data_IF_899917773228
#
_entry.id   IF_899917773228
#
_cell.length_a   1.000
_cell.length_b   1.000
_cell.length_c   1.000
_cell.angle_alpha   90.00
_cell.angle_beta   90.00
_cell.angle_gamma   90.00
#
_symmetry.space_group_name_H-M   'P 1'
#
loop_
_entity.id
_entity.type
_entity.pdbx_description
1 polymer ?
#
# COMPACT_ATOMS: atom_id res chain seq x y z
N UNK A 1 -8.91 1.65 -13.82
CA UNK A 1 -9.32 0.85 -14.44
C UNK A 1 -9.30 -0.03 -13.39
N UNK A 2 -10.00 -0.79 -13.36
CA UNK A 2 -10.47 -2.78 -12.86
C UNK A 2 -11.01 -3.36 -13.43
N UNK A 3 -10.83 -5.02 -13.32
CA UNK A 3 -11.53 -6.06 -13.81
C UNK A 3 -11.53 -7.59 -13.16
N UNK A 4 -12.45 -8.28 -13.27
CA UNK A 4 -12.06 -9.76 -12.90
C UNK A 4 -11.59 -10.39 -13.61
N UNK A 5 -10.15 -10.59 -13.66
CA UNK A 5 -9.27 -11.83 -14.46
C UNK A 5 -9.39 -12.75 -15.17
N UNK A 6 -9.55 -13.09 -13.70
CA UNK A 6 -9.18 -14.58 -13.64
C UNK A 6 -10.32 -15.13 -12.49
N UNK A 7 -11.24 -14.55 -11.53
CA UNK A 7 -12.03 -14.93 -10.60
C UNK A 7 -14.05 -15.02 -11.71
N UNK A 8 -14.37 -15.50 -13.15
CA UNK A 8 -15.30 -15.32 -13.27
C UNK A 8 -16.33 -15.82 -12.05
N UNK A 9 -17.52 -14.74 -12.13
CA UNK A 9 -18.14 -14.96 -10.44
C UNK A 9 -18.00 -14.18 -9.59
N UNK A 10 -16.71 -13.13 -9.29
CA UNK A 10 -16.85 -12.73 -8.62
C UNK A 10 -17.43 -11.09 -8.87
N UNK A 11 -18.53 -10.39 -7.93
CA UNK A 11 -18.80 -8.71 -8.06
C UNK A 11 -18.41 -8.19 -7.60
N UNK A 12 -16.83 -8.10 -7.50
CA UNK A 12 -15.75 -7.27 -7.26
C UNK A 12 -14.70 -7.53 -8.21
N UNK A 13 -13.45 -6.43 -8.20
CA UNK A 13 -12.56 -6.41 -8.57
C UNK A 13 -11.43 -7.53 -8.21
N UNK A 14 -10.59 -8.12 -9.57
CA UNK A 14 -9.38 -8.88 -8.25
C UNK A 14 -8.17 -8.09 -9.06
N UNK A 15 -8.00 -7.21 -10.12
CA UNK A 15 -6.98 -6.21 -10.34
C UNK A 15 -7.61 -4.95 -10.49
N UNK A 16 -6.62 -3.71 -10.14
CA UNK A 16 -6.60 -2.56 -10.01
C UNK A 16 -5.70 -2.01 -10.72
N UNK A 17 -5.82 -0.94 -11.80
CA UNK A 17 -4.51 0.12 -11.94
C UNK A 17 -5.09 1.79 -12.42
N UNK A 18 -4.36 2.57 -11.72
CA UNK A 18 -4.34 3.84 -11.29
C UNK A 18 -3.16 4.84 -11.71
N UNK A 19 -3.37 5.73 -12.25
CA UNK A 19 -2.36 6.86 -12.88
C UNK A 19 -2.64 8.63 -12.02
N UNK A 20 -2.03 8.46 -11.12
CA UNK A 20 -1.97 9.61 -10.23
C UNK A 20 -1.12 10.83 -10.60
N UNK A 21 -1.28 11.55 -10.92
CA UNK A 21 -0.71 13.43 -10.93
C UNK A 21 -1.05 13.96 -9.53
N UNK A 22 0.28 14.47 -9.12
CA UNK A 22 0.54 15.35 -7.85
C UNK A 22 -0.09 16.65 -7.93
N UNK A 23 0.15 17.65 -7.31
CA UNK A 23 -0.29 18.79 -7.26
C UNK A 23 1.09 19.51 -7.74
N UNK A 24 2.32 19.30 -7.37
CA UNK A 24 3.26 19.14 -7.89
C UNK A 24 3.87 18.93 -9.38
N UNK A 25 3.05 18.31 -10.00
CA UNK A 25 3.40 17.64 -11.28
C UNK A 25 3.86 16.33 -11.14
N UNK A 26 4.50 15.67 -9.93
CA UNK A 26 4.42 14.47 -10.38
C UNK A 26 3.61 13.55 -10.30
N UNK A 27 4.25 12.62 -10.98
CA UNK A 27 3.55 11.09 -11.60
C UNK A 27 3.88 9.90 -10.34
N UNK A 28 2.62 9.46 -10.28
CA UNK A 28 2.66 8.20 -9.32
C UNK A 28 1.54 7.10 -10.18
N UNK A 29 1.77 5.87 -10.11
CA UNK A 29 0.83 4.51 -10.33
C UNK A 29 0.65 3.58 -9.33
N UNK A 30 -0.47 3.01 -9.50
CA UNK A 30 -0.87 2.11 -8.62
C UNK A 30 -1.22 0.87 -9.38
N UNK A 31 -0.45 -0.67 -8.73
CA UNK A 31 -0.95 -1.64 -9.57
C UNK A 31 -1.51 -2.54 -8.34
N UNK A 32 -2.59 -2.92 -8.13
CA UNK A 32 -3.06 -4.08 -7.26
C UNK A 32 -3.90 -5.15 -8.17
N UNK A 33 -3.29 -6.45 -7.58
CA UNK A 33 -4.05 -7.77 -8.20
C UNK A 33 -3.70 -9.21 -7.39
N UNK A 34 -5.10 -9.45 -6.86
CA UNK A 34 -5.29 -11.13 -6.29
C UNK A 34 -4.96 -12.13 -7.61
N UNK A 35 -4.62 -11.88 -8.75
CA UNK A 35 -4.56 -12.56 -9.75
C UNK A 35 -3.11 -12.84 -10.73
N UNK A 36 -2.36 -12.05 -9.84
CA UNK A 36 -1.28 -12.26 -10.62
C UNK A 36 -0.09 -13.81 -10.28
N UNK A 37 0.37 -14.15 -11.23
CA UNK A 37 0.72 -15.25 -10.94
C UNK A 37 2.32 -15.06 -11.73
N UNK A 38 3.55 -15.49 -11.19
CA UNK A 38 3.67 -15.37 -10.03
C UNK A 38 3.20 -14.20 -9.12
N UNK A 39 2.93 -14.41 -7.79
CA UNK A 39 2.45 -13.51 -7.01
C UNK A 39 3.21 -12.33 -6.81
N UNK A 40 3.81 -11.02 -6.66
CA UNK A 40 4.67 -10.12 -6.67
C UNK A 40 4.32 -9.18 -5.15
N UNK A 41 5.31 -9.17 -4.62
CA UNK A 41 5.24 -8.49 -3.17
C UNK A 41 4.82 -7.19 -3.27
N UNK A 42 4.19 -6.70 -1.93
CA UNK A 42 3.53 -4.77 -2.33
C UNK A 42 5.35 -4.37 -2.49
N UNK A 43 5.55 -3.28 -3.35
CA UNK A 43 6.91 -2.66 -3.42
C UNK A 43 6.46 -1.10 -4.02
N UNK A 44 6.90 -0.02 -2.93
CA UNK A 44 6.63 1.13 -3.27
C UNK A 44 7.80 1.72 -3.50
N UNK A 45 8.36 2.25 -4.87
CA UNK A 45 9.60 3.06 -5.77
C UNK A 45 9.28 4.78 -5.31
N UNK A 46 9.80 5.38 -5.21
CA UNK A 46 10.36 7.04 -5.92
C UNK A 46 11.09 7.33 -6.13
N UNK A 47 11.08 8.01 -7.33
CA UNK A 47 12.00 8.41 -8.33
C UNK A 47 12.02 10.13 -8.72
N UNK A 48 13.19 10.20 -7.93
CA UNK A 48 13.75 12.17 -7.56
C UNK A 48 13.76 12.69 -8.72
N UNK A 49 13.52 13.80 -9.12
CA UNK A 49 14.59 15.07 -10.01
C UNK A 49 15.35 15.27 -10.35
N UNK A 50 16.40 14.57 -8.93
CA UNK A 50 17.85 14.63 -8.70
C UNK A 50 18.29 13.37 -8.92
N UNK A 51 17.51 12.56 -9.68
CA UNK A 51 18.04 11.07 -10.48
C UNK A 51 18.00 9.92 -9.01
N UNK A 52 18.10 10.62 -7.97
CA UNK A 52 17.67 9.16 -6.91
C UNK A 52 16.71 8.62 -6.88
N UNK A 53 16.86 7.27 -6.83
CA UNK A 53 15.45 6.43 -6.66
C UNK A 53 15.55 6.17 -5.12
N UNK A 54 14.47 5.73 -4.19
CA UNK A 54 14.20 4.84 -3.21
C UNK A 54 13.12 3.81 -3.53
N UNK A 55 13.22 2.84 -3.14
CA UNK A 55 12.53 1.83 -3.06
C UNK A 55 12.23 0.86 -2.10
N UNK A 56 10.97 0.27 -1.69
CA UNK A 56 10.88 -1.16 -0.42
C UNK A 56 9.99 -1.85 -1.21
N UNK A 57 10.33 -2.96 -0.75
CA UNK A 57 9.63 -4.52 -0.64
C UNK A 57 9.16 -4.40 0.55
N UNK A 58 7.82 -5.39 0.38
CA UNK A 58 6.75 -5.48 1.63
C UNK A 58 7.73 -6.79 2.10
N UNK A 59 7.47 -7.71 3.41
CA UNK A 59 7.36 -8.48 3.82
C UNK A 59 7.14 -9.64 2.07
N UNK A 60 8.59 -9.94 2.18
CA UNK A 60 8.42 -11.37 1.16
C UNK A 60 8.00 -12.76 1.49
N UNK A 61 7.55 -13.56 0.80
CA UNK A 61 6.97 -15.14 1.06
C UNK A 61 5.46 -15.07 1.82
N UNK A 62 5.06 -13.82 1.74
CA UNK A 62 3.28 -13.94 2.71
C UNK A 62 3.01 -14.76 1.42
N UNK A 63 2.36 -16.33 2.19
CA UNK A 63 1.52 -17.09 1.39
C UNK A 63 0.02 -17.24 2.13
N UNK A 64 -0.68 -17.37 1.64
CA UNK A 64 -2.06 -17.60 2.31
C UNK A 64 -2.53 -18.57 1.72
N UNK A 65 -2.35 -19.68 2.56
CA UNK A 65 -2.61 -21.09 2.00
C UNK A 65 -3.54 -21.55 3.22
N UNK A 66 -4.29 -22.22 2.58
CA UNK A 66 -5.49 -22.45 3.78
C UNK A 66 -6.13 -21.81 5.21
N UNK A 67 -6.21 -21.03 5.20
CA UNK A 67 -6.32 -19.95 6.53
C UNK A 67 -4.89 -19.51 7.22
N UNK A 68 -3.84 -19.96 6.64
CA UNK A 68 -2.98 -19.55 7.32
C UNK A 68 -1.79 -18.42 7.10
N UNK A 69 -1.81 -17.48 7.34
CA UNK A 69 -0.42 -16.59 6.32
C UNK A 69 0.76 -16.63 7.44
N UNK A 70 1.65 -16.44 6.48
CA UNK A 70 3.45 -16.65 7.05
C UNK A 70 4.06 -15.97 6.14
N UNK A 71 4.68 -15.21 6.80
CA UNK A 71 5.48 -14.24 6.16
C UNK A 71 7.45 -14.62 6.71
N UNK A 72 7.64 -15.00 5.52
CA UNK A 72 9.12 -15.82 5.53
C UNK A 72 9.81 -14.83 5.73
N UNK A 73 10.23 -13.64 4.90
CA UNK A 73 11.48 -12.61 4.73
C UNK A 73 11.05 -11.27 5.16
N UNK A 74 11.80 -10.69 5.91
CA UNK A 74 12.08 -8.84 6.34
C UNK A 74 11.49 -8.59 5.01
N UNK A 75 10.56 -7.43 5.22
CA UNK A 75 10.93 -5.70 4.47
C UNK A 75 12.26 -5.35 4.27
N UNK A 76 12.84 -5.05 3.25
CA UNK A 76 13.68 -3.93 2.64
C UNK A 76 13.30 -3.17 1.56
N UNK A 77 15.15 -2.52 1.94
CA UNK A 77 15.50 -1.22 0.79
C UNK A 77 15.61 -2.52 -0.64
N UNK A 78 14.91 -2.31 -1.53
CA UNK A 78 15.20 -3.26 -2.96
C UNK A 78 16.17 -1.56 -3.80
N UNK A 79 15.55 -0.71 -3.50
CA UNK A 79 16.47 0.33 -4.27
C UNK A 79 16.75 1.44 -3.14
N UNK A 80 18.40 1.62 -3.68
CA UNK A 80 18.57 2.72 -2.86
C UNK A 80 19.73 3.26 -3.63
N UNK A 81 19.39 4.88 -4.65
CA UNK A 81 20.34 5.29 -5.08
C UNK A 81 20.73 6.50 -4.73
N UNK A 82 20.36 7.63 -3.87
CA UNK A 82 21.11 8.58 -2.82
C UNK A 82 22.54 8.52 -2.61
N UNK A 83 22.98 9.50 -3.66
CA UNK A 83 24.65 9.96 -4.10
C UNK A 83 25.54 9.60 -2.38
N UNK A 84 26.22 9.38 -2.04
CA UNK A 84 27.19 9.07 -0.95
C UNK A 84 26.39 7.88 0.57
N UNK A 85 25.28 7.74 -0.08
CA UNK A 85 24.30 6.66 1.00
C UNK A 85 24.36 5.35 0.56
N UNK A 86 25.37 5.09 -0.77
CA UNK A 86 25.19 3.43 -1.64
C UNK A 86 25.58 1.84 -0.44
N UNK A 87 26.04 2.47 0.14
CA UNK A 87 26.45 1.26 0.45
C UNK A 87 25.24 1.18 2.20
N UNK A 88 24.61 2.43 2.31
CA UNK A 88 23.33 1.84 3.69
C UNK A 88 22.74 0.63 3.37
N UNK A 89 22.29 0.39 1.79
CA UNK A 89 21.35 -0.15 1.94
C UNK A 89 21.62 -1.98 2.49
N UNK A 90 22.92 -2.27 2.26
CA UNK A 90 22.90 -4.11 2.74
C UNK A 90 23.47 -3.77 4.18
N UNK A 91 23.75 -2.57 4.53
CA UNK A 91 23.56 -2.50 5.95
C UNK A 91 22.18 -2.88 7.18
N UNK A 92 21.25 -1.64 6.45
CA UNK A 92 19.94 -1.99 6.63
C UNK A 92 19.33 -3.34 6.40
N UNK A 93 19.90 -3.61 4.98
CA UNK A 93 18.91 -4.91 4.89
C UNK A 93 19.77 -6.54 5.91
N UNK A 94 20.86 -5.95 6.45
CA UNK A 94 21.37 -6.86 7.50
C UNK A 94 20.91 -6.79 8.85
N UNK A 95 20.61 -5.62 9.37
CA UNK A 95 19.64 -5.26 10.17
C UNK A 95 18.19 -5.67 10.42
N UNK A 96 17.22 -5.40 9.03
CA UNK A 96 16.41 -5.91 9.07
C UNK A 96 15.83 -7.13 8.97
N UNK A 97 16.94 -8.09 8.76
CA UNK A 97 17.15 -9.66 8.89
C UNK A 97 17.33 -9.98 9.90
N UNK A 98 18.38 -9.79 10.45
CA UNK A 98 18.44 -9.62 12.52
C UNK A 98 16.87 -9.38 13.09
N UNK A 99 17.00 -8.35 12.78
CA UNK A 99 15.42 -8.08 13.75
C UNK A 99 14.11 -9.03 13.52
N UNK A 100 14.55 -9.43 12.11
CA UNK A 100 13.08 -9.93 11.89
C UNK A 100 12.96 -11.77 12.22
N UNK A 101 14.63 -11.92 12.46
CA UNK A 101 14.57 -13.28 13.40
C UNK A 101 14.28 -13.21 14.88
N UNK A 102 13.88 -11.96 15.07
CA UNK A 102 13.42 -11.84 16.68
C UNK A 102 12.09 -11.68 16.88
N UNK A 103 11.38 -11.86 15.74
CA UNK A 103 9.54 -11.60 16.00
C UNK A 103 8.73 -12.51 15.37
N UNK A 104 7.99 -12.59 16.21
CA UNK A 104 6.78 -13.38 15.18
C UNK A 104 6.27 -12.26 13.90
N UNK A 105 6.53 -12.73 12.90
CA UNK A 105 6.06 -11.62 11.88
C UNK A 105 4.72 -11.67 11.60
N UNK A 106 3.89 -12.59 11.90
CA UNK A 106 2.40 -13.21 11.92
C UNK A 106 1.52 -12.55 12.36
N UNK A 107 1.96 -12.06 13.90
CA UNK A 107 1.68 -11.19 14.92
C UNK A 107 1.93 -9.80 15.41
N UNK A 108 2.83 -9.77 15.38
CA UNK A 108 4.07 -8.81 15.77
C UNK A 108 3.53 -7.58 15.24
N UNK A 109 3.21 -6.71 13.67
CA UNK A 109 3.16 -6.01 12.82
C UNK A 109 1.51 -5.32 13.65
N UNK A 110 0.52 -6.47 13.44
CA UNK A 110 -0.81 -6.08 14.24
C UNK A 110 -0.07 -5.42 15.54
N UNK A 111 0.29 -6.42 16.58
CA UNK A 111 0.61 -5.70 17.79
C UNK A 111 1.13 -4.68 17.92
N UNK A 112 1.91 -4.23 17.07
CA UNK A 112 2.68 -2.78 16.98
C UNK A 112 1.69 -1.48 17.00
N UNK A 113 0.66 -1.81 15.71
CA UNK A 113 -0.82 -0.85 15.53
C UNK A 113 -1.67 -0.94 16.45
N UNK A 114 -1.44 -2.07 17.00
CA UNK A 114 -2.95 -2.00 17.90
C UNK A 114 -2.45 -1.03 19.35
N UNK A 115 -0.73 -1.64 20.25
CA UNK A 115 -0.33 -0.69 20.75
C UNK A 115 -0.44 0.27 20.96
N UNK A 116 0.20 0.97 19.62
CA UNK A 116 0.45 2.78 19.18
C UNK A 116 -1.23 3.09 19.95
N UNK A 117 -2.04 2.61 19.10
CA UNK A 117 -3.69 3.29 19.01
C UNK A 117 -3.90 3.58 20.82
N UNK A 118 -3.62 1.75 21.03
CA UNK A 118 -4.17 1.55 22.99
C UNK A 118 -3.40 2.88 23.97
N UNK A 119 -1.62 3.29 23.29
CA UNK A 119 -0.94 3.99 23.89
C UNK A 119 -1.13 5.17 23.98
N UNK A 120 -2.01 5.91 22.85
CA UNK A 120 -2.11 6.89 22.09
C UNK A 120 -2.95 7.59 23.08
N UNK A 121 -4.69 6.51 23.43
CA UNK A 121 -5.47 6.82 24.28
C UNK A 121 -5.13 6.78 25.59
N UNK A 122 -4.10 6.49 26.05
CA UNK A 122 -3.21 6.62 27.37
C UNK A 122 -2.94 7.73 27.81
N UNK A 123 -2.00 8.59 26.75
CA UNK A 123 -1.33 9.47 27.48
C UNK A 123 -2.16 10.52 26.40
N UNK A 124 -3.18 10.66 25.80
CA UNK A 124 -3.50 11.92 25.50
C UNK A 124 -3.34 12.59 23.90
N UNK A 125 -2.21 11.50 23.31
CA UNK A 125 -1.87 12.13 21.91
C UNK A 125 -2.61 11.35 20.96
N UNK A 126 -2.42 11.96 19.37
CA UNK A 126 -2.66 11.58 18.40
C UNK A 126 -1.67 9.83 18.17
N UNK A 127 -2.86 8.82 17.84
CA UNK A 127 -2.09 7.62 17.32
C UNK A 127 -1.21 7.76 15.91
N UNK A 128 -0.30 7.19 15.97
CA UNK A 128 0.72 7.35 14.55
C UNK A 128 0.11 7.35 13.17
N UNK A 129 -1.14 6.53 13.11
CA UNK A 129 -1.40 6.48 11.76
C UNK A 129 -3.16 7.17 12.63
N UNK A 130 -3.42 8.60 11.79
CA UNK A 130 -4.70 9.01 12.37
C UNK A 130 -5.88 8.79 11.61
N UNK A 131 -6.94 9.14 11.72
CA UNK A 131 -8.46 8.57 10.98
C UNK A 131 -8.51 9.59 10.01
N UNK A 132 -7.70 10.91 10.21
CA UNK A 132 -7.46 11.90 8.51
C UNK A 132 -6.42 10.79 7.56
N UNK A 133 -5.47 10.12 7.91
CA UNK A 133 -5.03 9.19 7.11
C UNK A 133 -5.68 8.10 6.78
N UNK A 134 -6.23 7.73 7.61
CA UNK A 134 -7.04 6.56 7.03
C UNK A 134 -8.31 6.78 6.19
N UNK A 135 -8.90 8.27 6.40
CA UNK A 135 -9.70 8.62 5.43
C UNK A 135 -9.33 9.17 3.99
N UNK A 136 -8.09 9.37 4.22
CA UNK A 136 -7.69 9.89 2.75
C UNK A 136 -7.47 8.53 2.08
N UNK A 137 -6.74 7.56 2.96
CA UNK A 137 -7.09 6.02 1.74
C UNK A 137 -7.79 5.91 1.34
N UNK A 138 -9.35 5.67 2.08
CA UNK A 138 -10.41 5.38 1.20
C UNK A 138 -11.37 6.46 -0.02
N UNK A 139 -10.67 7.46 0.57
CA UNK A 139 -10.75 8.55 -0.31
C UNK A 139 -9.64 8.37 -2.02
N UNK A 140 -9.09 7.74 -1.71
CA UNK A 140 -8.36 7.08 -2.88
C UNK A 140 -8.92 6.17 -3.17
N UNK A 141 -8.86 5.08 -2.48
CA UNK A 141 -10.41 4.13 -3.76
C UNK A 141 -11.94 4.01 -3.97
N UNK A 142 -11.61 5.13 -3.53
CA UNK A 142 -13.54 5.78 -3.84
C UNK A 142 -12.92 6.32 -5.61
N UNK A 143 -11.92 7.12 -4.86
CA UNK A 143 -11.53 7.95 -6.38
C UNK A 143 -11.14 7.22 -7.51
N UNK A 144 -10.59 5.67 -7.29
CA UNK A 144 -10.29 5.30 -8.35
C UNK A 144 -12.01 4.32 -8.43
N UNK A 145 -12.76 3.96 -7.78
CA UNK A 145 -13.75 3.51 -8.76
C UNK A 145 -14.41 4.63 -9.17
N UNK A 146 -15.12 5.95 -9.16
CA UNK A 146 -15.40 6.90 -9.12
C UNK A 146 -15.08 7.06 -10.87
N UNK A 147 -13.69 7.16 -11.02
CA UNK A 147 -12.42 6.96 -12.39
C UNK A 147 -13.52 6.23 -13.13
N UNK A 148 -13.06 5.09 -12.96
CA UNK A 148 -13.54 3.75 -13.70
C UNK A 148 -14.99 4.04 -14.18
N UNK A 149 -16.20 4.54 -13.36
CA UNK A 149 -17.61 4.71 -13.52
C UNK A 149 -17.74 5.46 -14.40
N UNK A 150 -17.59 6.83 -14.34
CA UNK A 150 -17.41 7.80 -15.18
C UNK A 150 -16.31 8.07 -16.20
N UNK A 151 -15.50 7.33 -16.35
CA UNK A 151 -14.37 7.04 -17.35
C UNK A 151 -13.70 8.79 -17.64
N UNK A 152 -13.33 9.23 -16.48
CA UNK A 152 -13.01 10.62 -16.94
C UNK A 152 -12.18 10.53 -14.95
N UNK A 153 -11.03 11.45 -15.31
CA UNK A 153 -10.25 11.99 -14.09
C UNK A 153 -10.74 12.61 -13.30
N UNK A 154 -10.73 12.05 -11.70
CA UNK A 154 -11.14 12.37 -10.80
C UNK A 154 -10.32 13.52 -10.05
N UNK A 155 -10.53 14.55 -9.19
CA UNK A 155 -9.85 15.62 -8.65
C UNK A 155 -9.59 15.34 -7.26
N UNK A 156 -9.13 15.51 -6.32
CA UNK A 156 -8.89 15.37 -5.10
C UNK A 156 -9.01 16.79 -3.98
N UNK A 157 -9.76 17.04 -3.03
CA UNK A 157 -10.70 15.67 -2.39
C UNK A 157 -11.79 15.49 -3.05
N UNK A 158 -12.39 14.46 -2.90
CA UNK A 158 -13.62 14.25 -3.65
C UNK A 158 -14.44 15.13 -3.01
N UNK A 159 -15.96 15.06 -4.02
CA UNK A 159 -16.74 15.96 -3.61
C UNK A 159 -17.69 14.36 -2.93
N UNK A 160 -18.28 14.99 -2.05
CA UNK A 160 -19.75 13.68 -1.01
C UNK A 160 -20.56 13.59 -2.07
N UNK A 161 -20.87 12.48 -2.43
CA UNK A 161 -21.90 11.37 -3.35
C UNK A 161 -23.38 11.04 -2.04
N UNK A 162 -24.04 10.62 -2.18
CA UNK A 162 -25.05 10.40 -1.60
C UNK A 162 -25.58 9.44 -2.28
N UNK A 163 -26.31 8.13 -1.38
CA UNK A 163 -27.46 7.01 -2.22
C UNK A 163 -26.72 6.31 -2.45
N UNK A 164 -26.90 5.19 -3.85
CA UNK A 164 -26.74 4.16 -4.23
C UNK A 164 -25.76 4.29 -5.26
N UNK A 165 -25.18 5.57 -5.29
CA UNK A 165 -23.97 6.21 -5.92
C UNK A 165 -22.69 6.16 -5.16
N UNK A 166 -22.54 6.29 -3.76
CA UNK A 166 -21.74 6.77 -2.88
C UNK A 166 -19.99 5.91 -2.62
N UNK A 167 -20.21 4.66 -3.71
CA UNK A 167 -19.30 3.88 -3.58
C UNK A 167 -18.53 3.59 -4.80
N UNK A 168 -19.27 4.56 -5.69
CA UNK A 168 -18.43 4.61 -7.59
C UNK A 168 -18.55 3.07 -8.27
N UNK A 169 -18.34 2.21 -7.17
CA UNK A 169 -18.73 0.68 -8.71
C UNK A 169 -20.00 0.55 -9.25
N UNK A 170 -21.10 1.59 -9.02
CA UNK A 170 -21.73 1.18 -9.69
C UNK A 170 -21.78 1.83 -10.87
N UNK A 171 -21.81 1.50 -12.32
CA UNK A 171 -21.93 1.97 -13.42
C UNK A 171 -22.28 0.84 -14.84
#
# INVERSE_FOLDING_TARGET
>A
MWDTLNHPGLEVEDTALAVIRFKNGGLGNIVVSNSQNPALYGRVHVHGENGASVGVQTDGGAMFIAGVSSITEAPYNDIWTVKGEEDLKEQWKAEDEAYFQTIDATTHFHYVQLKDFVDALREGRKPLISLEDARQTVELFTGIYRSQRDHKPVKFPLVPEHGSDMDGRLG
#
